data_IF_573968318987
#
_entry.id   IF_573968318987
#
_cell.length_a   1.000
_cell.length_b   1.000
_cell.length_c   1.000
_cell.angle_alpha   90.00
_cell.angle_beta   90.00
_cell.angle_gamma   90.00
#
_symmetry.space_group_name_H-M   'P 1'
#
loop_
_entity.id
_entity.type
_entity.pdbx_description
1 polymer ?
#
# COMPACT_ATOMS: atom_id res chain seq x y z
N UNK A 1 6.04 46.19 -4.36
CA UNK A 1 5.17 44.69 -4.66
C UNK A 1 4.90 43.88 -5.83
N UNK A 2 5.39 42.69 -5.70
CA UNK A 2 5.21 41.91 -6.51
C UNK A 2 4.23 40.69 -6.79
N UNK A 3 2.89 40.92 -6.90
CA UNK A 3 2.13 39.63 -6.76
C UNK A 3 2.44 38.41 -7.59
N UNK A 4 2.31 37.70 -6.92
CA UNK A 4 3.15 36.14 -7.49
C UNK A 4 1.26 35.28 -7.69
N UNK A 5 1.33 35.33 -9.12
CA UNK A 5 0.06 34.82 -9.57
C UNK A 5 0.35 32.98 -9.41
N UNK A 6 -0.09 32.71 -8.14
CA UNK A 6 -0.13 31.29 -8.18
C UNK A 6 -1.31 30.66 -8.88
N UNK A 7 -1.16 29.89 -10.57
CA UNK A 7 -2.18 29.54 -10.92
C UNK A 7 -1.51 27.98 -11.10
N UNK A 8 -1.95 27.21 -10.21
CA UNK A 8 -1.61 26.38 -9.91
C UNK A 8 -2.23 25.46 -11.07
N UNK A 9 -1.26 25.48 -12.45
CA UNK A 9 -1.90 24.35 -13.80
C UNK A 9 -1.45 22.92 -13.21
N UNK A 10 -2.44 22.31 -12.52
CA UNK A 10 -3.16 20.72 -12.58
C UNK A 10 -3.39 21.07 -13.93
N UNK A 11 -3.13 21.02 -15.44
CA UNK A 11 -3.87 20.24 -16.51
C UNK A 11 -3.91 18.94 -16.23
N UNK A 12 -5.08 18.80 -15.74
CA UNK A 12 -5.92 16.81 -16.01
C UNK A 12 -5.39 16.72 -17.16
N UNK A 13 -4.24 15.89 -17.90
CA UNK A 13 -4.76 14.89 -18.89
C UNK A 13 -5.97 14.64 -18.87
N UNK A 14 -6.67 14.71 -20.12
CA UNK A 14 -7.85 14.26 -20.63
C UNK A 14 -7.41 12.60 -20.61
N UNK A 15 -7.99 12.07 -19.57
CA UNK A 15 -7.90 10.94 -19.75
C UNK A 15 -8.51 10.27 -21.21
N UNK A 16 -8.21 9.85 -21.77
CA UNK A 16 -8.72 9.47 -23.16
C UNK A 16 -9.50 8.64 -22.79
N UNK A 17 -11.23 8.54 -23.05
CA UNK A 17 -12.27 7.56 -22.81
C UNK A 17 -11.69 6.59 -23.16
N UNK A 18 -11.35 5.13 -22.68
CA UNK A 18 -10.68 3.77 -23.60
C UNK A 18 -12.23 3.82 -24.73
N UNK A 19 -13.16 4.31 -25.51
CA UNK A 19 -14.39 4.46 -25.66
C UNK A 19 -14.09 2.72 -27.19
N UNK A 20 -13.68 1.62 -26.87
CA UNK A 20 -13.70 0.42 -27.20
C UNK A 20 -15.19 -0.04 -27.16
N UNK A 21 -15.57 -0.20 -28.27
CA UNK A 21 -16.92 -0.54 -28.35
C UNK A 21 -16.99 -2.80 -27.36
N UNK A 22 -18.29 -2.36 -26.88
CA UNK A 22 -17.69 -3.85 -25.61
C UNK A 22 -18.22 -5.08 -26.74
N UNK A 23 -17.35 -5.84 -26.62
CA UNK A 23 -17.86 -7.09 -27.67
C UNK A 23 -19.24 -7.71 -27.13
N UNK A 24 -19.58 -8.66 -28.04
CA UNK A 24 -20.84 -9.82 -27.45
C UNK A 24 -20.74 -10.39 -26.17
N UNK A 25 -19.85 -11.00 -25.89
CA UNK A 25 -19.15 -11.76 -24.74
C UNK A 25 -19.69 -10.42 -23.28
N UNK A 26 -18.52 -9.33 -23.26
CA UNK A 26 -19.17 -8.74 -21.93
C UNK A 26 -20.55 -8.26 -21.94
N UNK A 27 -20.83 -7.96 -23.10
CA UNK A 27 -22.57 -7.41 -23.18
C UNK A 27 -23.74 -8.45 -22.36
N UNK A 28 -23.18 -9.77 -23.10
CA UNK A 28 -24.12 -11.03 -22.71
C UNK A 28 -23.51 -11.25 -20.93
N UNK A 29 -22.74 -11.20 -20.76
CA UNK A 29 -22.11 -11.48 -19.60
C UNK A 29 -22.84 -10.59 -18.39
N UNK A 30 -22.74 -9.41 -18.89
CA UNK A 30 -23.05 -8.11 -17.60
C UNK A 30 -24.95 -8.59 -17.62
N UNK A 31 -25.37 -8.94 -19.18
CA UNK A 31 -26.82 -8.75 -18.91
C UNK A 31 -27.56 -10.05 -18.10
N UNK A 32 -26.42 -10.85 -17.95
CA UNK A 32 -26.94 -12.11 -17.65
C UNK A 32 -26.91 -12.43 -16.48
N UNK A 33 -26.06 -11.46 -15.61
CA UNK A 33 -25.98 -11.34 -14.33
C UNK A 33 -26.66 -9.93 -13.31
N UNK A 34 -27.11 -8.98 -14.40
CA UNK A 34 -27.89 -8.24 -14.18
C UNK A 34 -29.04 -8.19 -13.98
N UNK A 35 -30.05 -7.40 -12.87
CA UNK A 35 -31.67 -7.25 -13.15
C UNK A 35 -32.33 -6.94 -14.62
N UNK A 36 -31.33 -5.71 -15.26
CA UNK A 36 -31.60 -4.97 -16.48
C UNK A 36 -31.05 -6.13 -17.19
N UNK A 37 -32.18 -5.57 -18.67
CA UNK A 37 -32.12 -6.48 -19.92
C UNK A 37 -30.88 -5.69 -20.66
N UNK A 38 -30.95 -4.43 -20.47
CA UNK A 38 -30.22 -4.12 -21.34
C UNK A 38 -28.93 -3.30 -20.67
N UNK A 39 -27.51 -3.62 -21.62
CA UNK A 39 -26.12 -3.34 -21.55
C UNK A 39 -25.92 -1.83 -21.06
N UNK A 40 -26.45 -0.67 -20.83
CA UNK A 40 -26.33 0.71 -20.58
C UNK A 40 -26.74 0.61 -19.02
N UNK A 41 -27.54 0.17 -18.60
CA UNK A 41 -28.43 -0.50 -17.33
C UNK A 41 -27.62 -1.06 -16.62
N UNK A 42 -27.13 -2.40 -17.06
CA UNK A 42 -26.77 -3.50 -16.57
C UNK A 42 -25.23 -3.05 -16.32
N UNK A 43 -24.50 -2.15 -16.93
CA UNK A 43 -23.24 -1.68 -16.67
C UNK A 43 -23.24 -1.06 -15.26
N UNK A 44 -24.36 -0.30 -14.64
CA UNK A 44 -24.59 0.58 -13.50
C UNK A 44 -24.81 0.00 -12.35
N UNK A 45 -25.36 -1.50 -12.38
CA UNK A 45 -25.41 -1.97 -10.68
C UNK A 45 -24.66 -2.24 -10.09
N UNK A 46 -23.21 -2.08 -10.38
CA UNK A 46 -21.72 -2.86 -9.93
C UNK A 46 -21.21 -2.55 -9.02
N UNK A 47 -20.69 -2.70 -8.20
CA UNK A 47 -20.05 -2.01 -6.93
C UNK A 47 -18.46 -2.77 -6.88
N UNK A 48 -17.70 -2.23 -6.58
CA UNK A 48 -16.44 -2.81 -6.27
C UNK A 48 -16.17 -3.40 -4.90
N UNK A 49 -15.65 -4.77 -4.77
CA UNK A 49 -15.89 -5.53 -3.33
C UNK A 49 -14.68 -5.68 -3.24
N UNK A 50 -13.53 -6.23 -3.78
CA UNK A 50 -12.54 -6.89 -3.03
C UNK A 50 -11.03 -6.89 -4.20
N UNK A 51 -10.15 -6.70 -3.78
CA UNK A 51 -8.84 -7.07 -4.35
C UNK A 51 -8.28 -9.05 -4.70
N UNK A 52 -7.93 -9.14 -5.83
CA UNK A 52 -7.79 -10.91 -5.20
C UNK A 52 -5.99 -10.80 -6.07
N UNK A 53 -5.16 -10.91 -5.04
CA UNK A 53 -4.06 -11.16 -5.48
C UNK A 53 -3.46 -12.61 -6.36
N UNK A 54 -2.50 -12.32 -7.22
CA UNK A 54 -2.29 -13.35 -7.97
C UNK A 54 -1.85 -15.12 -7.32
N UNK A 55 -1.37 -14.63 -5.88
CA UNK A 55 -0.86 -16.07 -5.24
C UNK A 55 -2.14 -16.63 -4.58
N UNK A 56 -3.49 -15.94 -4.97
CA UNK A 56 -4.60 -16.35 -3.80
C UNK A 56 -5.32 -17.47 -4.48
N UNK A 57 -5.87 -18.84 -3.63
CA UNK A 57 -6.78 -19.53 -4.26
C UNK A 57 -7.13 -19.14 -5.19
N UNK A 58 -8.43 -17.99 -5.08
CA UNK A 58 -9.37 -17.19 -5.57
C UNK A 58 -9.12 -16.48 -7.30
N UNK A 59 -7.79 -16.38 -7.17
CA UNK A 59 -7.50 -16.18 -8.74
C UNK A 59 -8.27 -16.94 -9.86
N UNK A 60 -8.31 -16.21 -10.59
CA UNK A 60 -8.72 -16.72 -11.67
C UNK A 60 -8.16 -16.02 -13.23
N UNK A 61 -7.37 -17.16 -13.87
CA UNK A 61 -6.09 -17.01 -15.02
C UNK A 61 -7.42 -15.86 -16.14
N UNK A 62 -8.46 -16.31 -16.38
CA UNK A 62 -9.32 -15.22 -17.46
C UNK A 62 -10.50 -14.77 -16.95
N UNK A 63 -10.31 -13.66 -16.98
CA UNK A 63 -11.44 -12.19 -16.97
C UNK A 63 -12.93 -12.91 -17.10
N UNK A 64 -13.60 -12.91 -15.97
CA UNK A 64 -14.89 -13.52 -16.35
C UNK A 64 -15.65 -12.94 -17.36
N UNK A 65 -15.73 -11.58 -17.21
CA UNK A 65 -16.56 -10.34 -18.07
C UNK A 65 -15.86 -10.61 -19.91
N UNK A 66 -14.79 -10.94 -19.74
CA UNK A 66 -13.89 -10.78 -21.38
C UNK A 66 -13.54 -11.70 -22.21
N UNK A 67 -13.14 -12.63 -20.62
CA UNK A 67 -12.33 -14.10 -21.20
C UNK A 67 -11.19 -13.70 -21.76
N UNK A 68 -10.66 -12.88 -21.40
CA UNK A 68 -8.89 -12.82 -21.58
C UNK A 68 -7.71 -13.11 -21.03
N UNK A 69 -7.05 -13.59 -21.39
CA UNK A 69 -6.15 -14.15 -20.05
C UNK A 69 -4.79 -13.00 -19.86
N UNK A 70 -4.19 -13.67 -18.70
CA UNK A 70 -3.07 -13.40 -18.35
C UNK A 70 -2.80 -11.68 -17.65
N UNK A 71 -3.72 -11.53 -16.82
CA UNK A 71 -4.28 -10.64 -15.72
C UNK A 71 -3.39 -11.08 -14.98
N UNK A 72 -2.39 -9.99 -14.43
CA UNK A 72 -1.22 -9.40 -13.16
C UNK A 72 -2.46 -9.90 -11.76
N UNK A 73 -3.27 -9.51 -11.77
CA UNK A 73 -4.40 -9.11 -10.66
C UNK A 73 -5.82 -9.16 -11.17
N UNK A 74 -6.73 -9.25 -10.13
CA UNK A 74 -8.23 -9.55 -10.37
C UNK A 74 -8.72 -8.74 -9.16
N UNK A 75 -9.94 -8.38 -9.88
CA UNK A 75 -10.66 -7.20 -8.53
C UNK A 75 -12.47 -8.00 -8.93
N UNK A 76 -12.67 -8.12 -7.80
CA UNK A 76 -14.13 -8.84 -7.29
C UNK A 76 -14.91 -7.60 -7.45
N UNK A 77 -15.97 -8.31 -8.40
CA UNK A 77 -17.18 -6.94 -8.38
C UNK A 77 -18.39 -7.47 -8.03
N UNK A 78 -19.29 -6.93 -7.21
CA UNK A 78 -20.72 -7.00 -7.16
C UNK A 78 -21.83 -6.61 -7.64
N UNK A 79 -22.76 -7.33 -8.58
CA UNK A 79 -23.90 -6.45 -8.60
C UNK A 79 -24.77 -5.80 -6.93
N UNK A 80 -25.06 -5.19 -6.96
CA UNK A 80 -26.05 -4.82 -6.03
C UNK A 80 -27.31 -5.48 -5.87
N UNK A 81 -28.21 -5.64 -6.98
CA UNK A 81 -29.39 -6.15 -7.05
C UNK A 81 -29.73 -7.70 -7.15
N UNK A 82 -28.51 -8.56 -7.52
CA UNK A 82 -29.01 -9.40 -8.10
C UNK A 82 -27.45 -10.50 -7.05
N UNK A 83 -26.60 -9.65 -6.27
CA UNK A 83 -25.74 -9.88 -5.57
C UNK A 83 -24.47 -10.81 -6.34
N UNK A 84 -24.80 -11.30 -7.56
CA UNK A 84 -23.98 -11.75 -8.42
C UNK A 84 -22.34 -11.12 -8.14
N UNK A 85 -21.33 -11.95 -8.40
CA UNK A 85 -20.02 -11.49 -8.52
C UNK A 85 -19.18 -12.28 -9.79
N UNK A 86 -18.13 -11.19 -9.89
CA UNK A 86 -17.56 -11.39 -10.79
C UNK A 86 -16.02 -10.99 -10.52
N UNK A 87 -15.39 -12.15 -11.17
CA UNK A 87 -13.43 -11.77 -10.95
C UNK A 87 -13.14 -10.88 -12.61
N UNK A 88 -12.76 -9.86 -12.19
CA UNK A 88 -12.52 -8.96 -13.61
C UNK A 88 -11.02 -8.43 -13.69
N UNK A 89 -10.43 -8.24 -14.84
CA UNK A 89 -9.35 -7.24 -14.92
C UNK A 89 -9.63 -5.81 -14.89
N UNK A 90 -8.50 -4.93 -14.40
CA UNK A 90 -8.58 -3.83 -13.78
C UNK A 90 -9.48 -2.77 -15.46
N UNK A 91 -8.59 -3.61 -16.35
CA UNK A 91 -9.07 -2.66 -17.58
C UNK A 91 -10.54 -3.30 -17.90
N UNK A 92 -11.18 -4.09 -17.59
CA UNK A 92 -12.86 -4.25 -17.83
C UNK A 92 -13.35 -3.31 -17.00
N UNK A 93 -13.02 -3.30 -15.81
CA UNK A 93 -13.81 -2.14 -14.93
C UNK A 93 -14.06 -0.82 -15.74
N UNK A 94 -12.58 -0.15 -15.96
CA UNK A 94 -12.07 0.80 -16.40
C UNK A 94 -12.84 1.47 -17.78
N UNK A 95 -12.92 0.25 -18.66
CA UNK A 95 -14.00 0.64 -20.00
C UNK A 95 -15.12 -0.06 -19.75
N UNK A 96 -15.91 -1.27 -18.94
CA UNK A 96 -17.14 -1.55 -19.01
C UNK A 96 -17.83 -1.07 -17.90
N UNK A 97 -17.68 -0.96 -16.85
CA UNK A 97 -18.41 -1.18 -15.46
C UNK A 97 -17.94 0.27 -15.23
N UNK A 98 -19.65 0.76 -14.76
CA UNK A 98 -19.71 2.26 -14.44
C UNK A 98 -20.18 1.56 -12.71
N UNK A 99 -19.38 2.40 -11.94
CA UNK A 99 -19.62 1.83 -10.51
C UNK A 99 -20.53 2.50 -10.12
N UNK A 100 -21.37 1.69 -9.35
CA UNK A 100 -22.60 2.03 -8.72
C UNK A 100 -22.47 3.67 -7.67
N UNK A 101 -22.68 4.83 -7.88
CA UNK A 101 -22.69 6.24 -7.37
C UNK A 101 -21.98 7.18 -8.54
N UNK A 102 -21.83 6.71 -9.45
CA UNK A 102 -20.69 7.33 -9.92
C UNK A 102 -22.11 7.72 -11.48
N UNK A 103 -21.34 9.32 -11.98
CA UNK A 103 -22.50 9.77 -13.15
C UNK A 103 -21.97 9.57 -14.04
N UNK A 104 -20.59 9.26 -14.60
CA UNK A 104 -20.16 9.32 -15.95
C UNK A 104 -19.05 7.80 -15.83
N UNK A 105 -18.53 7.52 -16.85
CA UNK A 105 -17.17 6.19 -17.16
C UNK A 105 -15.83 7.26 -16.35
N UNK A 106 -15.67 8.41 -16.55
CA UNK A 106 -14.40 9.29 -16.27
C UNK A 106 -14.63 9.24 -14.71
N UNK A 107 -15.76 9.38 -14.19
CA UNK A 107 -15.79 9.40 -12.77
C UNK A 107 -15.53 8.07 -11.97
N UNK A 108 -16.28 7.03 -12.46
CA UNK A 108 -16.23 5.36 -12.40
C UNK A 108 -14.85 4.97 -12.07
N UNK A 109 -13.91 5.49 -13.24
CA UNK A 109 -12.50 5.45 -12.95
C UNK A 109 -11.76 5.82 -12.03
N UNK A 110 -11.90 7.29 -11.98
CA UNK A 110 -11.30 8.00 -10.79
C UNK A 110 -12.15 7.38 -9.84
N UNK A 111 -13.08 7.07 -9.12
CA UNK A 111 -13.20 6.24 -8.45
C UNK A 111 -12.60 5.18 -8.07
N UNK A 112 -12.51 4.76 -8.92
CA UNK A 112 -11.82 3.25 -9.34
C UNK A 112 -10.27 2.70 -8.47
N UNK A 113 -9.88 4.28 -9.27
CA UNK A 113 -8.39 4.46 -8.96
C UNK A 113 -7.93 4.85 -7.57
N UNK A 114 -8.80 5.80 -6.91
CA UNK A 114 -8.60 5.53 -5.60
C UNK A 114 -9.02 4.51 -4.56
N UNK A 115 -9.95 3.68 -5.30
CA UNK A 115 -10.51 2.42 -4.17
C UNK A 115 -8.98 1.69 -4.08
N UNK A 116 -8.67 1.48 -5.46
CA UNK A 116 -7.76 0.65 -5.57
C UNK A 116 -6.40 1.02 -5.01
N UNK A 117 -5.74 2.41 -4.89
CA UNK A 117 -4.63 2.21 -3.76
C UNK A 117 -5.17 2.47 -2.47
N UNK A 118 -6.36 2.25 -2.14
CA UNK A 118 -7.24 2.15 -0.91
C UNK A 118 -6.63 0.87 -0.31
N UNK A 119 -7.33 0.28 -1.25
CA UNK A 119 -7.08 -1.27 -1.43
C UNK A 119 -5.84 -1.69 -0.97
N UNK A 120 -4.79 -1.25 -1.61
CA UNK A 120 -3.58 -1.82 -2.01
C UNK A 120 -3.22 -1.13 -0.68
N UNK A 121 -2.97 0.36 -0.20
CA UNK A 121 -2.49 0.52 1.23
C UNK A 121 -3.23 -0.89 2.41
N UNK A 122 -4.19 -1.12 2.64
CA UNK A 122 -4.92 -1.76 3.26
C UNK A 122 -4.43 -3.33 3.28
N UNK A 123 -3.81 -3.92 1.99
CA UNK A 123 -3.34 -5.17 1.94
C UNK A 123 -1.71 -5.16 2.35
N UNK A 124 -1.59 -3.96 2.40
CA UNK A 124 0.25 -3.44 2.71
C UNK A 124 0.16 -3.71 4.26
N UNK A 125 -0.94 -3.24 4.45
CA UNK A 125 -0.99 -2.82 6.51
C UNK A 125 -0.92 -4.78 6.78
N UNK A 126 -1.92 -5.09 6.29
CA UNK A 126 -2.66 -6.95 6.27
C UNK A 126 -1.51 -7.52 6.81
N UNK A 127 -0.50 -7.64 5.09
CA UNK A 127 0.94 -8.40 5.01
C UNK A 127 1.74 -7.72 6.61
N UNK A 128 2.04 -6.42 6.40
CA UNK A 128 3.31 -5.61 7.72
C UNK A 128 2.77 -6.13 8.89
N UNK A 129 1.06 -6.66 9.52
CA UNK A 129 0.79 -6.63 10.87
C UNK A 129 1.60 -6.94 11.82
N UNK A 130 1.51 -8.59 11.30
CA UNK A 130 2.47 -9.55 12.00
C UNK A 130 3.64 -8.79 12.51
N UNK A 131 4.81 -8.37 11.74
CA UNK A 131 6.06 -7.97 11.47
C UNK A 131 6.32 -6.76 12.67
N UNK A 132 4.81 -5.92 12.78
CA UNK A 132 4.83 -4.77 13.25
C UNK A 132 4.27 -4.60 14.96
N UNK A 133 3.21 -5.68 14.75
CA UNK A 133 2.66 -5.45 16.28
C UNK A 133 2.93 -6.49 16.91
N UNK A 134 3.29 -7.97 16.52
CA UNK A 134 3.12 -9.12 16.57
C UNK A 134 4.68 -9.48 17.40
N UNK A 135 5.83 -9.25 16.39
CA UNK A 135 6.81 -9.70 16.71
C UNK A 135 7.48 -8.65 17.97
N UNK A 136 8.33 -9.01 18.27
CA UNK A 136 8.82 -8.11 19.64
C UNK A 136 10.42 -7.40 18.86
N UNK A 137 10.48 -7.21 17.49
CA UNK A 137 11.49 -6.57 17.38
C UNK A 137 11.52 -6.42 15.82
N UNK A 138 10.29 -5.25 15.61
CA UNK A 138 10.30 -4.37 14.14
C UNK A 138 11.65 -3.99 13.77
N UNK A 139 12.00 -3.67 12.21
CA UNK A 139 12.83 -3.19 11.69
C UNK A 139 12.13 -1.46 12.02
N UNK A 140 12.97 -0.58 12.36
CA UNK A 140 13.23 1.29 12.31
C UNK A 140 11.80 1.16 10.67
N UNK A 141 12.21 1.39 9.64
CA UNK A 141 11.56 1.39 8.53
C UNK A 141 10.23 0.92 7.99
N UNK A 142 9.81 -0.41 8.34
CA UNK A 142 8.86 -1.23 8.22
C UNK A 142 7.62 -0.26 9.27
N UNK A 143 8.13 -0.37 10.58
CA UNK A 143 7.37 0.47 11.83
C UNK A 143 7.25 1.46 11.07
N UNK A 144 7.93 2.49 10.72
CA UNK A 144 7.66 3.76 10.30
C UNK A 144 6.48 3.77 8.95
N UNK A 145 6.99 3.11 8.18
CA UNK A 145 6.34 2.71 6.87
C UNK A 145 4.53 2.80 7.34
N UNK A 146 4.70 1.79 8.22
CA UNK A 146 3.41 1.19 8.82
C UNK A 146 2.24 1.60 9.15
N UNK A 147 3.28 2.74 10.01
CA UNK A 147 2.73 3.89 10.71
C UNK A 147 2.12 5.12 9.63
N UNK A 148 3.34 5.32 8.90
CA UNK A 148 2.97 6.50 7.69
C UNK A 148 1.62 5.67 7.25
N UNK A 149 1.12 4.85 6.54
CA UNK A 149 0.27 4.29 5.94
C UNK A 149 -1.33 4.10 6.40
N UNK A 150 -0.73 3.86 7.92
CA UNK A 150 -2.04 3.42 8.60
C UNK A 150 -2.96 5.20 9.00
N UNK A 151 -1.81 6.44 9.16
CA UNK A 151 -2.17 7.50 9.42
C UNK A 151 -2.48 8.00 7.98
N UNK A 152 -2.08 8.14 7.03
CA UNK A 152 -2.69 8.72 5.60
C UNK A 152 -4.39 7.43 5.03
N UNK A 153 -4.33 6.05 5.21
CA UNK A 153 -6.09 5.79 5.14
C UNK A 153 -6.64 6.13 6.28
N UNK A 154 -6.46 6.68 7.33
CA UNK A 154 -7.41 7.09 8.70
C UNK A 154 -7.41 8.65 8.46
N UNK A 155 -6.63 9.48 7.68
CA UNK A 155 -6.86 10.62 6.94
C UNK A 155 -7.79 10.50 5.64
N UNK A 156 -7.83 9.82 4.73
CA UNK A 156 -8.09 9.98 3.61
C UNK A 156 -9.93 9.30 4.33
N UNK A 157 -9.89 8.21 4.72
CA UNK A 157 -11.27 8.49 5.62
C UNK A 157 -11.87 9.15 6.11
N UNK A 158 -11.10 10.75 6.77
CA UNK A 158 -12.53 10.94 8.25
C UNK A 158 -12.01 10.59 9.19
N UNK A 159 -11.23 9.34 9.81
CA UNK A 159 -11.49 8.54 10.70
C UNK A 159 -9.93 9.14 11.61
N UNK A 160 -8.81 10.00 11.41
CA UNK A 160 -8.18 9.86 12.67
C UNK A 160 -7.94 10.39 13.94
N UNK A 161 -9.53 10.40 14.44
CA UNK A 161 -9.78 10.95 15.83
C UNK A 161 -9.81 9.58 16.35
N UNK A 162 -10.15 8.13 15.56
CA UNK A 162 -10.01 7.34 16.27
C UNK A 162 -8.95 6.52 17.12
N UNK A 163 -7.74 7.14 16.76
CA UNK A 163 -6.61 7.23 17.42
C UNK A 163 -5.85 7.32 18.74
N UNK A 164 -6.63 8.44 19.11
CA UNK A 164 -6.86 8.92 20.41
C UNK A 164 -7.31 8.18 21.28
N UNK A 165 -8.40 7.69 21.07
CA UNK A 165 -9.61 6.47 22.02
C UNK A 165 -8.98 4.95 21.80
N UNK A 166 -9.22 4.64 23.01
CA UNK A 166 -8.77 2.93 23.04
C UNK A 166 -10.02 2.13 22.43
N UNK A 167 -11.11 2.79 22.59
CA UNK A 167 -12.32 2.07 21.41
C UNK A 167 -11.84 2.17 19.97
N UNK A 168 -11.64 3.75 19.71
CA UNK A 168 -10.99 3.52 18.06
C UNK A 168 -9.83 3.01 17.75
N UNK A 169 -8.89 2.48 18.86
CA UNK A 169 -8.00 1.48 18.33
C UNK A 169 -8.41 0.17 18.14
N UNK A 170 -9.25 -0.42 18.63
CA UNK A 170 -10.16 -1.56 18.66
C UNK A 170 -11.16 -1.37 17.46
N UNK A 171 -11.51 -0.04 16.39
CA UNK A 171 -12.30 -0.36 15.76
C UNK A 171 -11.14 -0.30 14.52
N UNK A 172 -10.22 0.60 14.57
CA UNK A 172 -8.85 0.52 13.85
C UNK A 172 -8.08 -0.86 13.48
N UNK A 173 -7.92 -1.90 13.94
CA UNK A 173 -7.95 -3.21 14.37
C UNK A 173 -8.70 -4.17 13.56
N UNK A 174 -10.13 -4.04 13.56
CA UNK A 174 -11.34 -4.54 12.64
C UNK A 174 -10.95 -4.01 11.46
N UNK A 175 -11.02 -2.77 11.14
CA UNK A 175 -11.19 -2.35 9.77
C UNK A 175 -10.08 -2.41 9.31
N UNK A 176 -9.22 -1.94 9.42
CA UNK A 176 -7.57 -2.00 8.50
C UNK A 176 -6.95 -3.05 8.29
N UNK A 177 -7.44 -3.87 9.88
CA UNK A 177 -6.14 -5.28 9.64
C UNK A 177 -7.13 -6.34 9.63
N UNK A 178 -8.54 -6.54 9.82
CA UNK A 178 -9.08 -7.60 9.85
C UNK A 178 -9.37 -8.31 11.13
N UNK A 179 -8.54 -7.64 12.05
CA UNK A 179 -8.86 -8.70 13.51
C UNK A 179 -9.77 -7.91 14.53
N UNK A 180 -10.56 -9.10 14.64
CA UNK A 180 -11.54 -8.76 15.68
C UNK A 180 -11.53 -8.60 17.26
N UNK A 181 -10.31 -9.83 17.60
CA UNK A 181 -9.47 -9.71 18.86
C UNK A 181 -8.52 -9.49 19.09
N UNK A 182 -8.17 -7.99 19.22
CA UNK A 182 -6.14 -7.76 19.28
C UNK A 182 -6.44 -7.87 20.77
N UNK A 183 -4.61 -8.34 21.37
CA UNK A 183 -4.70 -9.01 22.25
C UNK A 183 -4.00 -7.47 23.09
N UNK A 184 -3.96 -7.66 24.48
CA UNK A 184 -3.38 -5.90 24.97
C UNK A 184 -2.09 -5.94 24.91
N UNK A 185 -1.32 -6.93 24.30
CA UNK A 185 0.27 -7.05 23.94
C UNK A 185 0.15 -6.33 22.77
N UNK A 186 -0.68 -5.95 21.53
CA UNK A 186 -1.01 -5.63 20.30
C UNK A 186 -1.19 -4.39 20.03
N UNK A 187 -2.83 -4.10 21.13
CA UNK A 187 -2.84 -2.28 21.34
C UNK A 187 -2.04 -1.93 22.12
N UNK A 188 -1.47 -2.45 22.85
CA UNK A 188 0.16 -1.51 23.79
C UNK A 188 0.80 -0.90 22.72
N UNK A 189 1.47 -2.34 21.77
CA UNK A 189 2.46 -2.13 20.83
C UNK A 189 1.97 -0.64 19.56
N UNK A 190 0.67 -0.85 19.51
CA UNK A 190 -0.47 0.10 18.56
C UNK A 190 -0.14 1.29 19.28
N UNK A 191 -0.51 1.55 20.38
CA UNK A 191 -0.39 2.86 21.24
C UNK A 191 0.71 3.67 21.56
N UNK A 192 1.67 2.56 21.52
CA UNK A 192 3.41 2.99 21.68
C UNK A 192 3.29 3.18 20.29
N UNK A 193 3.56 3.12 18.66
CA UNK A 193 3.47 3.27 17.60
C UNK A 193 2.42 4.37 17.45
N UNK A 194 1.58 5.16 17.82
CA UNK A 194 1.15 5.81 16.86
C UNK A 194 1.44 7.10 18.09
N UNK A 195 1.44 6.87 19.51
CA UNK A 195 2.11 8.28 19.69
C UNK A 195 3.90 8.68 19.90
N UNK A 196 4.83 7.51 20.30
CA UNK A 196 5.59 7.45 19.82
C UNK A 196 6.56 6.34 19.53
N UNK A 197 7.49 6.70 18.24
CA UNK A 197 7.87 4.99 17.48
C UNK A 197 8.98 4.81 18.71
N UNK A 198 9.34 5.64 19.56
CA UNK A 198 10.96 5.27 20.27
C UNK A 198 10.62 4.00 21.31
N UNK A 199 8.87 4.21 21.76
CA UNK A 199 8.86 3.52 22.93
C UNK A 199 8.81 2.36 22.44
N UNK A 200 8.51 1.72 21.02
CA UNK A 200 8.36 0.13 20.90
C UNK A 200 10.07 -0.26 20.70
N UNK A 201 10.10 -1.86 21.19
CA UNK A 201 11.29 -2.33 20.91
C UNK A 201 11.56 -2.49 19.50
N UNK A 202 12.55 -1.70 19.06
CA UNK A 202 12.76 -1.48 17.64
C UNK A 202 14.01 -2.29 17.40
N UNK A 203 14.53 -3.03 16.22
CA UNK A 203 15.70 -3.54 15.88
C UNK A 203 16.45 -2.21 14.98
N UNK A 204 17.56 -1.75 15.64
CA UNK A 204 18.28 -0.83 14.95
C UNK A 204 18.80 -1.35 13.57
N UNK A 205 18.46 -0.84 12.24
CA UNK A 205 19.13 -1.56 11.26
C UNK A 205 20.68 -1.08 11.62
N UNK A 206 21.73 -2.08 11.84
CA UNK A 206 23.19 -1.72 11.84
C UNK A 206 23.16 -1.93 10.02
N UNK A 207 23.97 -0.57 9.52
CA UNK A 207 23.87 -0.43 8.70
C UNK A 207 24.94 -1.36 7.39
N UNK A 208 24.45 -2.09 6.19
CA UNK A 208 24.74 -3.56 5.92
C UNK A 208 25.78 -2.36 5.27
N UNK A 209 27.47 -3.18 5.89
CA UNK A 209 28.74 -2.38 5.27
C UNK A 209 28.04 -2.75 3.63
N UNK A 210 27.94 -1.86 2.96
CA UNK A 210 28.08 -1.38 1.25
C UNK A 210 29.20 -2.23 1.28
N UNK A 211 29.45 -3.46 0.68
CA UNK A 211 30.70 -3.42 0.24
C UNK A 211 31.00 -2.25 -1.12
N UNK A 212 32.47 -1.97 -0.48
CA UNK A 212 33.11 -1.28 -1.48
C UNK A 212 33.25 -1.43 -2.96
N UNK A 213 32.16 -1.44 -3.66
CA UNK A 213 32.13 -2.44 -5.13
C UNK A 213 33.63 -0.92 -5.84
N UNK A 214 34.48 -1.03 -5.39
CA UNK A 214 35.56 0.01 -6.16
C UNK A 214 35.42 -0.27 -7.41
N UNK A 215 34.98 0.51 -8.40
CA UNK A 215 34.73 0.46 -9.80
C UNK A 215 36.10 0.88 -10.56
N UNK A 216 36.26 -1.03 -11.13
CA UNK A 216 37.96 -0.32 -11.74
C UNK A 216 38.22 0.97 -12.46
N UNK A 217 38.91 1.34 -12.82
CA UNK A 217 39.45 3.05 -12.84
C UNK A 217 38.63 4.20 -11.95
N UNK A 218 38.12 4.04 -11.10
CA UNK A 218 37.77 5.26 -9.86
C UNK A 218 39.01 5.53 -9.08
N UNK A 219 39.38 6.98 -9.56
CA UNK A 219 40.80 7.76 -8.85
C UNK A 219 39.90 7.97 -7.58
N UNK A 220 39.51 6.98 -6.36
CA UNK A 220 39.49 7.43 -5.06
C UNK A 220 40.78 6.79 -4.40
N UNK A 221 42.39 7.37 -5.08
CA UNK A 221 43.30 7.05 -4.33
C UNK A 221 43.16 7.91 -3.07
N UNK A 222 43.12 7.45 -2.04
CA UNK A 222 43.45 8.36 -0.78
C UNK A 222 42.92 8.95 0.00
N UNK A 223 41.97 9.17 0.96
CA UNK A 223 41.75 9.44 2.19
C UNK A 223 41.57 8.19 3.55
N UNK A 224 42.24 7.08 2.97
CA UNK A 224 42.69 6.02 4.25
C UNK A 224 44.00 6.59 5.01
N UNK A 225 43.78 7.37 5.78
CA UNK A 225 45.54 7.73 6.05
C UNK A 225 45.34 9.15 7.63
N UNK A 226 44.67 8.53 8.50
CA UNK A 226 44.16 9.46 9.46
C UNK A 226 44.16 8.72 10.69
N UNK A 227 43.60 7.45 10.50
CA UNK A 227 43.36 6.78 12.12
C UNK A 227 44.15 5.69 11.83
N UNK A 228 45.12 5.11 11.72
CA UNK A 228 46.03 4.32 12.07
C UNK A 228 47.59 4.69 12.22
N UNK A 229 47.52 5.49 12.63
CA UNK A 229 48.76 6.35 13.19
C UNK A 229 48.65 6.52 14.83
N UNK A 230 47.83 7.00 14.82
CA UNK A 230 47.47 7.63 16.16
C UNK A 230 47.74 6.61 17.33
N UNK A 231 47.23 4.95 16.91
CA UNK A 231 47.59 3.98 18.03
C UNK A 231 48.88 3.99 17.93
N UNK A 232 49.93 3.41 16.63
CA UNK A 232 51.08 3.27 16.66
C UNK A 232 51.72 3.97 17.15
N UNK A 233 51.90 5.22 17.37
CA UNK A 233 52.88 5.98 17.80
C UNK A 233 52.57 6.10 19.65
N UNK A 234 51.75 6.00 19.85
CA UNK A 234 51.35 6.03 21.82
C UNK A 234 52.34 5.13 22.23
N UNK A 235 53.05 5.59 22.93
CA UNK A 235 54.19 5.05 24.00
C UNK A 235 53.26 4.16 24.94
N UNK A 236 52.28 4.05 25.19
CA UNK A 236 51.61 3.25 26.03
C UNK A 236 51.39 2.19 25.64
N UNK A 237 51.71 1.48 24.02
CA UNK A 237 51.47 0.21 23.76
C UNK A 237 52.61 -0.26 23.22
N UNK A 238 53.64 0.51 23.44
CA UNK A 238 54.99 -0.36 23.34
C UNK A 238 55.71 -1.27 24.20
N UNK A 239 55.19 -0.93 25.73
CA UNK A 239 55.54 -2.09 26.98
C UNK A 239 54.38 -1.85 27.67
N UNK A 240 53.21 -2.90 27.57
CA UNK A 240 52.38 -2.84 28.27
C UNK A 240 53.00 -3.60 29.70
N UNK A 241 53.80 -4.06 30.01
CA UNK A 241 54.07 -4.29 31.44
C UNK A 241 53.99 -3.03 32.14
N UNK A 242 54.94 -2.18 31.86
CA UNK A 242 55.15 -0.71 33.01
C UNK A 242 53.65 -0.01 33.32
N UNK A 243 52.12 -0.34 32.47
CA UNK A 243 51.27 0.14 33.16
C UNK A 243 50.52 -0.47 34.76
N UNK A 244 51.41 -1.20 35.40
CA UNK A 244 50.92 -1.60 36.52
C UNK A 244 52.06 -1.85 37.67
N UNK A 245 53.10 -0.81 37.56
CA UNK A 245 53.92 -0.33 38.26
C UNK A 245 54.02 1.04 38.84
#
# INVERSE_FOLDING_TARGET
MRQIDQKSVLQEKPQLELTTIPGPLVKKTLIANSLNETFEEAKLEWELESYIPKESEDFVDNCELCNHRNYVENWQIKNQNTERKLKVGSDCIRRFVQLAGTKSQNESNAYFDIKEKEIKKELELRVNYKQVLVYPLPTVRVANRFKRVTLELLTERGKIHLIDTPEGHIEIFKSLYAQDNPSNKELGNFKSLMSNPVTLPLQKETRKYKELIIKEGSTFKKRGKVTNISLVTSKIYRNPEKKYE
#
